data_IF_674176665661
#
_entry.id   IF_674176665661
#
_cell.length_a   1.000
_cell.length_b   1.000
_cell.length_c   1.000
_cell.angle_alpha   90.00
_cell.angle_beta   90.00
_cell.angle_gamma   90.00
#
_symmetry.space_group_name_H-M   'P 1'
#
loop_
_entity.id
_entity.type
_entity.pdbx_description
1 polymer ?
#
# COMPACT_ATOMS: atom_id res chain seq x y z
N UNK A 1 65.78 -10.01 -47.27
CA UNK A 1 65.43 -11.28 -46.99
C UNK A 1 64.50 -10.84 -45.45
N UNK A 2 63.82 -10.70 -45.07
CA UNK A 2 62.79 -10.88 -43.28
C UNK A 2 62.73 -9.28 -42.74
N UNK A 3 61.44 -9.03 -42.51
CA UNK A 3 60.21 -9.45 -41.71
C UNK A 3 59.66 -7.78 -41.32
N UNK A 4 58.61 -7.99 -41.55
CA UNK A 4 57.60 -6.92 -41.68
C UNK A 4 57.23 -7.27 -40.07
N UNK A 5 57.27 -6.44 -38.96
CA UNK A 5 56.71 -7.10 -37.90
C UNK A 5 55.65 -6.04 -37.07
N UNK A 6 54.28 -6.01 -38.13
CA UNK A 6 52.69 -5.23 -38.03
C UNK A 6 52.01 -5.86 -36.78
N UNK A 7 52.05 -5.33 -35.74
CA UNK A 7 51.62 -5.32 -34.43
C UNK A 7 50.24 -4.84 -34.31
N UNK A 8 49.21 -6.05 -34.72
CA UNK A 8 47.78 -5.71 -34.33
C UNK A 8 47.66 -5.60 -33.01
N UNK A 9 48.07 -4.39 -32.57
CA UNK A 9 47.02 -4.03 -31.23
C UNK A 9 45.53 -4.47 -31.41
N UNK A 10 44.78 -5.67 -31.24
CA UNK A 10 43.29 -5.88 -30.89
C UNK A 10 43.02 -5.65 -29.67
N UNK A 11 41.93 -4.18 -29.93
CA UNK A 11 41.45 -3.77 -28.60
C UNK A 11 40.08 -5.07 -28.97
N UNK A 12 40.49 -5.64 -27.89
CA UNK A 12 39.12 -6.71 -27.14
C UNK A 12 38.63 -5.28 -26.15
N UNK A 13 37.42 -4.59 -26.79
CA UNK A 13 36.04 -4.23 -26.12
C UNK A 13 35.47 -5.46 -25.78
N UNK A 14 36.17 -6.21 -24.42
CA UNK A 14 35.26 -6.97 -23.27
C UNK A 14 33.61 -6.06 -23.03
N UNK A 15 32.85 -6.48 -24.04
CA UNK A 15 31.78 -6.01 -23.65
C UNK A 15 30.95 -7.01 -22.23
N UNK A 16 31.07 -6.25 -21.27
CA UNK A 16 30.41 -6.64 -19.76
C UNK A 16 29.12 -6.84 -20.11
N UNK A 17 28.47 -7.87 -20.00
CA UNK A 17 27.09 -8.13 -19.67
C UNK A 17 27.10 -7.94 -18.29
N UNK A 18 26.90 -6.21 -18.28
CA UNK A 18 26.68 -6.01 -16.75
C UNK A 18 25.00 -5.84 -16.88
N UNK A 19 24.09 -6.95 -16.04
CA UNK A 19 23.08 -6.92 -16.15
C UNK A 19 22.45 -5.82 -16.00
N UNK A 20 21.15 -5.38 -17.20
CA UNK A 20 20.46 -4.60 -17.37
C UNK A 20 19.62 -4.59 -16.26
N UNK A 21 19.79 -4.98 -14.85
CA UNK A 21 18.54 -4.87 -13.68
C UNK A 21 17.30 -4.16 -14.33
N UNK A 22 16.58 -4.14 -14.60
CA UNK A 22 14.93 -3.37 -15.38
C UNK A 22 15.26 -2.90 -14.28
N UNK A 23 15.01 -1.65 -13.81
CA UNK A 23 14.87 -0.58 -13.44
C UNK A 23 13.56 -1.36 -12.69
N UNK A 24 13.08 -1.04 -11.40
CA UNK A 24 11.93 -1.66 -11.03
C UNK A 24 11.08 -0.83 -11.35
N UNK A 25 9.49 -1.18 -12.15
CA UNK A 25 8.23 -0.32 -12.22
C UNK A 25 7.50 0.08 -11.16
N UNK A 26 6.73 1.00 -11.20
CA UNK A 26 5.66 1.44 -10.18
C UNK A 26 4.81 0.31 -10.16
N UNK A 27 4.22 -0.54 -11.10
CA UNK A 27 3.70 -1.87 -10.75
C UNK A 27 4.22 -2.71 -10.06
N UNK A 28 5.33 -3.29 -10.25
CA UNK A 28 6.10 -4.57 -9.88
C UNK A 28 6.39 -3.90 -8.51
N UNK A 29 6.86 -2.21 -7.92
CA UNK A 29 6.89 -1.97 -6.51
C UNK A 29 5.52 -1.85 -5.65
N UNK A 30 4.59 -1.73 -6.37
CA UNK A 30 3.25 -1.74 -5.87
C UNK A 30 2.64 -3.17 -5.53
N UNK A 31 2.92 -4.29 -6.17
CA UNK A 31 3.27 -5.54 -5.77
C UNK A 31 3.80 -5.70 -4.67
N UNK A 32 4.58 -5.25 -4.62
CA UNK A 32 5.85 -6.05 -3.65
C UNK A 32 5.44 -5.18 -2.34
N UNK A 33 5.06 -4.18 -2.65
CA UNK A 33 4.35 -3.46 -1.25
C UNK A 33 2.87 -4.08 -0.63
N UNK A 34 2.70 -4.38 -1.61
CA UNK A 34 1.30 -5.48 -1.42
C UNK A 34 1.52 -6.40 -0.68
N UNK A 35 2.21 -7.27 -1.43
CA UNK A 35 2.93 -8.62 -0.69
C UNK A 35 3.37 -8.36 0.91
N UNK A 36 4.03 -7.24 0.87
CA UNK A 36 4.60 -6.88 2.67
C UNK A 36 3.25 -6.66 3.53
N UNK A 37 2.50 -5.98 3.18
CA UNK A 37 1.18 -5.45 3.60
C UNK A 37 0.08 -7.30 4.01
N UNK A 38 0.42 -7.86 3.00
CA UNK A 38 -0.17 -9.53 3.20
C UNK A 38 0.61 -9.78 4.67
N UNK A 39 1.58 -10.38 4.08
CA UNK A 39 2.69 -10.98 4.81
C UNK A 39 3.02 -10.18 6.72
N UNK A 40 2.85 -8.92 6.37
CA UNK A 40 2.73 -8.50 7.57
C UNK A 40 1.45 -8.53 8.60
N UNK A 41 0.35 -8.80 7.93
CA UNK A 41 -0.70 -9.42 8.28
C UNK A 41 -1.03 -10.57 9.38
N UNK A 42 -0.46 -11.40 8.27
CA UNK A 42 -0.21 -12.97 8.11
C UNK A 42 0.80 -13.55 9.41
N UNK A 43 1.55 -12.77 9.21
CA UNK A 43 2.31 -13.19 10.74
C UNK A 43 2.44 -13.01 11.87
N UNK A 44 2.74 -13.61 12.51
CA UNK A 44 2.36 -14.28 14.75
C UNK A 44 2.99 -13.06 15.31
N UNK A 45 4.78 -12.99 14.67
CA UNK A 45 5.56 -11.87 15.70
C UNK A 45 5.51 -10.74 15.35
N UNK A 46 5.29 -9.89 16.53
CA UNK A 46 5.13 -8.72 16.18
C UNK A 46 6.77 -7.83 15.48
N UNK A 47 8.08 -8.44 15.82
CA UNK A 47 8.63 -7.59 15.10
C UNK A 47 8.86 -7.80 13.69
N UNK A 48 8.35 -9.22 12.84
CA UNK A 48 8.38 -9.60 11.85
C UNK A 48 7.42 -8.82 10.86
N UNK A 49 6.09 -8.80 11.55
CA UNK A 49 5.48 -7.71 11.21
C UNK A 49 5.72 -6.12 10.78
N UNK A 50 6.19 -5.57 11.84
CA UNK A 50 6.78 -4.54 11.69
C UNK A 50 7.45 -4.08 10.77
N UNK A 51 8.27 -5.60 10.20
CA UNK A 51 9.68 -5.21 9.36
C UNK A 51 9.09 -5.30 7.78
N UNK A 52 7.71 -6.29 8.13
CA UNK A 52 6.72 -6.05 6.75
C UNK A 52 6.50 -4.67 6.19
N UNK A 53 5.83 -4.27 7.41
CA UNK A 53 5.04 -2.98 6.57
C UNK A 53 6.08 -2.02 7.04
N UNK A 54 7.65 -1.56 6.87
CA UNK A 54 7.95 -0.37 7.42
C UNK A 54 8.63 -1.01 5.68
N UNK A 55 9.01 -2.17 5.19
CA UNK A 55 9.47 -2.32 3.77
C UNK A 55 8.41 -2.46 2.86
N UNK A 56 7.28 -2.16 3.34
CA UNK A 56 5.87 -2.42 2.24
C UNK A 56 5.87 -0.59 1.90
N UNK A 57 6.08 -0.41 3.19
CA UNK A 57 6.18 1.84 2.92
C UNK A 57 7.14 2.26 2.43
N UNK A 58 8.40 1.66 2.29
CA UNK A 58 9.37 2.19 1.54
C UNK A 58 9.04 1.49 -0.07
N UNK A 59 8.65 0.83 -0.72
CA UNK A 59 8.12 0.42 -1.68
C UNK A 59 7.26 1.02 -2.51
N UNK A 60 6.22 1.06 -1.23
CA UNK A 60 5.13 2.23 -1.73
C UNK A 60 5.50 3.40 -1.80
N UNK A 61 6.05 3.92 -1.21
CA UNK A 61 6.49 5.68 -1.38
C UNK A 61 7.13 5.20 -2.56
N UNK A 62 8.20 4.56 -3.30
CA UNK A 62 9.24 4.08 -4.40
C UNK A 62 7.93 4.26 -5.37
N UNK A 63 6.83 3.21 -5.68
CA UNK A 63 5.89 3.09 -6.56
C UNK A 63 5.14 4.47 -6.79
N UNK A 64 4.14 5.40 -5.88
CA UNK A 64 4.13 6.51 -6.10
C UNK A 64 5.09 7.20 -6.40
N UNK A 65 6.14 7.19 -6.30
CA UNK A 65 7.09 8.32 -6.73
C UNK A 65 7.39 7.99 -8.33
N UNK A 66 7.39 7.29 -8.79
CA UNK A 66 7.39 6.72 -10.11
C UNK A 66 6.12 6.82 -10.85
N UNK A 67 4.95 6.70 -9.97
CA UNK A 67 3.73 7.11 -10.78
C UNK A 67 2.52 7.91 -9.71
N UNK A 68 2.47 8.87 -9.74
CA UNK A 68 1.43 9.44 -8.59
C UNK A 68 0.00 9.50 -9.18
N UNK A 69 -0.02 8.80 -10.47
CA UNK A 69 -1.42 8.55 -10.76
C UNK A 69 -1.94 7.03 -10.92
N UNK A 70 -1.18 6.27 -10.18
CA UNK A 70 -1.28 4.82 -9.83
C UNK A 70 -2.08 4.97 -8.38
N UNK A 71 -3.75 4.34 -8.97
CA UNK A 71 -4.73 4.33 -7.83
C UNK A 71 -3.73 3.36 -7.11
N UNK A 72 -3.42 2.14 -7.04
CA UNK A 72 -3.25 0.93 -6.48
C UNK A 72 -1.78 1.06 -5.61
N UNK A 73 -0.70 2.06 -6.18
CA UNK A 73 0.81 2.33 -5.58
C UNK A 73 0.10 3.59 -4.57
N UNK A 74 -0.86 4.09 -4.75
CA UNK A 74 -1.38 5.30 -3.22
C UNK A 74 -1.99 4.18 -2.22
N UNK A 75 -2.62 3.01 -2.77
CA UNK A 75 -3.57 1.81 -1.82
C UNK A 75 -2.41 1.32 -0.67
N UNK A 76 -1.75 0.71 -2.01
CA UNK A 76 -0.75 -0.14 -1.84
C UNK A 76 0.29 0.66 -0.46
N UNK A 77 0.79 2.04 -0.38
CA UNK A 77 1.66 2.55 0.54
C UNK A 77 -0.12 3.67 1.71
N UNK A 78 -0.65 3.43 1.94
CA UNK A 78 -2.04 3.14 2.34
C UNK A 78 -1.94 2.38 3.75
N UNK A 79 -2.07 0.97 2.74
CA UNK A 79 -2.18 -0.31 3.70
C UNK A 79 -0.98 -0.13 4.91
N UNK A 80 -0.36 -0.20 4.10
CA UNK A 80 1.22 -0.01 5.28
C UNK A 80 1.22 0.56 6.23
N UNK A 81 0.87 1.83 6.17
CA UNK A 81 1.42 2.64 6.93
C UNK A 81 0.08 2.45 7.72
N UNK A 82 -1.32 2.25 7.25
CA UNK A 82 -2.37 2.07 7.89
C UNK A 82 -2.00 0.62 9.13
N UNK A 83 -1.41 0.07 8.53
CA UNK A 83 -0.95 -1.65 9.37
C UNK A 83 0.11 -0.86 10.56
N UNK A 84 0.85 -0.60 10.39
CA UNK A 84 1.92 0.24 11.41
C UNK A 84 0.99 1.26 12.17
N UNK A 85 -0.13 1.80 12.00
CA UNK A 85 -0.87 2.53 12.89
C UNK A 85 -0.89 1.88 13.72
N UNK A 86 -1.91 0.68 13.42
CA UNK A 86 -2.77 0.08 14.13
C UNK A 86 -1.69 -1.33 15.19
N UNK A 87 -0.49 -1.39 14.67
CA UNK A 87 0.20 -2.38 15.24
C UNK A 87 0.87 -2.43 16.88
N UNK A 88 0.04 -1.36 17.66
CA UNK A 88 0.11 -1.19 19.04
C UNK A 88 -1.20 -0.95 19.20
N UNK A 89 -2.33 -1.55 18.68
CA UNK A 89 -3.91 -1.36 18.99
C UNK A 89 -4.63 0.12 18.06
N UNK A 90 -5.60 -0.23 18.32
CA UNK A 90 -6.51 0.78 17.13
C UNK A 90 -7.07 2.53 18.32
N UNK A 91 -6.28 2.48 19.56
CA UNK A 91 -5.11 3.49 19.92
C UNK A 91 -4.09 4.38 19.63
N UNK A 92 -3.42 2.99 18.90
CA UNK A 92 -2.34 4.11 18.60
C UNK A 92 -2.21 4.90 17.12
N UNK A 93 -2.99 6.09 17.33
CA UNK A 93 -3.12 7.36 16.44
C UNK A 93 -1.95 8.40 17.02
N UNK A 94 -0.63 7.86 17.17
CA UNK A 94 0.10 8.53 18.01
C UNK A 94 0.83 10.20 17.71
N UNK A 95 0.05 10.17 16.67
CA UNK A 95 0.27 11.54 15.70
C UNK A 95 -0.82 11.82 14.70
N UNK A 96 -0.96 12.92 14.82
CA UNK A 96 -2.21 13.70 13.73
C UNK A 96 -1.44 14.06 12.28
N UNK A 97 0.09 13.58 12.49
CA UNK A 97 0.99 13.96 11.20
C UNK A 97 0.34 12.64 10.63
N UNK A 98 0.70 11.41 11.39
CA UNK A 98 0.71 10.23 10.78
C UNK A 98 -0.96 10.28 10.25
N UNK A 99 -2.00 10.06 10.94
CA UNK A 99 -3.36 10.21 10.37
C UNK A 99 -3.47 10.82 8.97
N UNK A 100 -2.72 12.17 9.08
CA UNK A 100 -3.23 12.92 8.00
C UNK A 100 -2.31 12.16 6.71
N UNK A 101 -1.13 11.42 7.35
CA UNK A 101 -0.63 10.79 5.99
C UNK A 101 -1.15 9.62 5.24
N UNK A 102 -2.36 8.79 6.19
CA UNK A 102 -2.78 7.52 6.02
C UNK A 102 -3.77 7.79 5.24
N UNK A 103 -4.45 8.81 5.68
CA UNK A 103 -6.09 9.54 4.56
C UNK A 103 -5.34 10.12 3.66
N UNK A 104 -4.89 11.06 3.67
CA UNK A 104 -4.19 11.55 2.56
C UNK A 104 -3.94 10.47 0.92
N UNK A 105 -3.34 9.41 1.18
CA UNK A 105 -3.01 8.31 0.41
C UNK A 105 -4.39 7.39 0.17
N UNK A 106 -5.57 7.76 1.06
CA UNK A 106 -6.52 6.73 0.65
C UNK A 106 -7.58 7.72 -0.19
N UNK A 107 -7.19 8.36 0.32
CA UNK A 107 -8.29 9.92 0.15
C UNK A 107 -7.61 9.86 -1.98
N UNK A 108 -6.75 9.83 -1.79
CA UNK A 108 -5.74 9.95 -3.13
C UNK A 108 -6.07 8.97 -4.18
N UNK A 109 -5.98 7.33 -3.75
CA UNK A 109 -6.46 5.97 -4.00
C UNK A 109 -7.93 6.63 -4.85
N UNK A 110 -8.88 6.79 -3.74
CA UNK A 110 -10.77 7.04 -4.24
C UNK A 110 -10.86 8.46 -5.31
N UNK A 111 -9.41 9.78 -5.76
CA UNK A 111 -9.98 10.41 -6.08
C UNK A 111 -9.36 9.93 -7.76
N UNK A 112 -8.08 9.01 -7.89
CA UNK A 112 -8.12 8.31 -8.92
C UNK A 112 -8.96 7.32 -9.21
N UNK A 113 -9.23 6.64 -8.19
CA UNK A 113 -10.14 5.96 -8.69
C UNK A 113 -11.43 5.20 -7.90
N UNK A 114 -12.39 5.81 -7.84
CA UNK A 114 -13.47 6.31 -7.11
C UNK A 114 -14.54 4.73 -6.63
N UNK A 115 -14.29 3.38 -7.90
CA UNK A 115 -14.56 2.54 -7.32
C UNK A 115 -13.66 0.92 -7.17
N UNK A 116 -12.63 1.41 -6.75
CA UNK A 116 -11.64 1.05 -5.52
C UNK A 116 -12.33 0.58 -4.28
N UNK A 117 -12.49 -1.14 -4.53
CA UNK A 117 -13.44 -1.52 -3.88
C UNK A 117 -12.49 -1.51 -2.00
N UNK A 118 -11.26 -1.97 -1.72
CA UNK A 118 -10.67 -2.11 -1.08
C UNK A 118 -10.29 -0.63 -0.05
N UNK A 119 -9.89 0.40 -1.28
CA UNK A 119 -10.12 1.79 -0.93
C UNK A 119 -11.44 2.15 -0.10
N UNK A 120 -12.31 1.80 -0.99
CA UNK A 120 -14.24 2.06 -0.30
C UNK A 120 -14.34 1.42 0.96
N UNK A 121 -13.81 0.32 1.60
CA UNK A 121 -14.18 -0.52 2.41
C UNK A 121 -13.14 -0.03 3.68
N UNK A 122 -11.72 0.78 3.37
CA UNK A 122 -11.15 1.32 4.62
C UNK A 122 -11.68 2.73 5.07
N UNK A 123 -12.09 3.05 3.97
CA UNK A 123 -12.99 4.51 3.66
C UNK A 123 -14.02 4.69 4.94
N UNK A 124 -15.33 3.50 4.40
CA UNK A 124 -16.42 3.04 5.42
C UNK A 124 -15.69 2.78 6.72
N UNK A 125 -14.77 1.92 6.76
CA UNK A 125 -14.08 1.37 8.31
C UNK A 125 -13.62 2.72 9.12
N UNK A 126 -13.10 3.70 8.28
CA UNK A 126 -12.75 4.94 8.97
C UNK A 126 -14.03 6.02 9.37
N UNK A 127 -14.55 6.19 8.65
CA UNK A 127 -15.83 6.72 9.13
C UNK A 127 -16.49 6.29 9.95
N UNK A 128 -16.73 4.76 10.44
CA UNK A 128 -17.51 4.20 11.38
C UNK A 128 -16.79 4.37 13.01
N UNK A 129 -15.40 4.52 12.53
CA UNK A 129 -14.65 4.43 13.68
C UNK A 129 -14.05 5.49 14.78
N UNK A 130 -14.03 6.99 13.41
CA UNK A 130 -13.34 7.83 13.92
C UNK A 130 -14.37 8.90 14.67
N UNK A 131 -14.74 9.75 15.34
CA UNK A 131 -15.38 10.78 15.68
C UNK A 131 -16.24 11.96 14.80
N UNK A 132 -16.62 12.08 14.95
CA UNK A 132 -17.25 13.14 14.05
C UNK A 132 -16.45 14.48 13.53
N UNK A 133 -16.07 15.18 14.82
CA UNK A 133 -14.92 16.13 14.15
C UNK A 133 -14.20 15.50 13.99
N UNK A 134 -13.39 14.41 13.71
CA UNK A 134 -11.97 13.74 12.79
C UNK A 134 -12.86 13.44 11.22
N UNK A 135 -14.12 13.79 10.85
CA UNK A 135 -14.59 13.12 9.65
C UNK A 135 -15.03 11.43 9.82
N UNK A 136 -15.40 11.35 11.02
CA UNK A 136 -16.66 9.97 11.06
C UNK A 136 -17.45 10.64 10.58
N UNK A 137 -18.14 9.80 10.13
CA UNK A 137 -20.04 9.90 9.83
C UNK A 137 -20.62 7.75 9.52
N UNK A 138 -20.66 7.66 10.61
CA UNK A 138 -21.81 6.75 10.74
C UNK A 138 -22.48 5.94 9.68
N UNK A 139 -23.42 6.74 9.73
CA UNK A 139 -24.18 6.65 8.35
C UNK A 139 -23.77 6.20 6.57
N UNK A 140 -22.29 7.26 6.68
CA UNK A 140 -21.92 6.98 5.56
C UNK A 140 -21.21 6.05 5.34
N UNK A 141 -20.37 5.20 6.53
CA UNK A 141 -19.55 4.53 6.91
C UNK A 141 -20.79 3.41 6.20
N UNK A 142 -21.20 2.87 6.87
CA UNK A 142 -22.34 2.18 6.98
C UNK A 142 -22.84 1.97 5.61
N UNK A 143 -23.48 2.65 4.78
CA UNK A 143 -23.57 2.68 3.62
C UNK A 143 -22.21 2.58 2.54
N UNK A 144 -21.27 3.04 2.97
CA UNK A 144 -20.40 2.70 1.97
C UNK A 144 -19.97 1.06 1.72
N UNK A 145 -19.97 0.39 3.27
CA UNK A 145 -19.71 -0.90 3.69
C UNK A 145 -20.71 -1.81 2.47
N UNK A 146 -21.72 -1.28 2.46
CA UNK A 146 -22.93 -2.43 1.93
C UNK A 146 -23.08 -1.95 0.41
N UNK A 147 -22.43 -0.54 0.07
CA UNK A 147 -22.22 -1.43 -1.44
C UNK A 147 -20.78 -1.86 -1.81
N UNK A 148 -19.35 -2.27 -0.82
CA UNK A 148 -18.86 -2.52 -0.92
C UNK A 148 -19.54 -4.40 -1.04
N UNK A 149 -20.22 -4.60 -0.12
CA UNK A 149 -20.45 -6.04 0.10
C UNK A 149 -21.65 -6.43 -1.04
N UNK A 150 -22.14 -5.43 -1.81
CA UNK A 150 -22.81 -5.60 -2.93
C UNK A 150 -21.99 -5.83 -4.23
N UNK A 151 -20.54 -5.28 -4.25
CA UNK A 151 -19.74 -5.45 -5.02
C UNK A 151 -18.81 -7.05 -5.09
N UNK A 152 -18.72 -6.70 -3.77
CA UNK A 152 -17.97 -7.99 -3.27
C UNK A 152 -18.09 -8.70 -1.80
N UNK A 153 -19.08 -9.20 -2.00
CA UNK A 153 -19.61 -9.96 -0.58
C UNK A 153 -18.46 -10.28 -0.09
N UNK A 154 -17.22 -10.80 -0.69
CA UNK A 154 -16.37 -11.76 0.15
C UNK A 154 -15.64 -11.26 0.85
N UNK A 155 -15.67 -9.56 1.10
CA UNK A 155 -15.47 -8.57 2.32
C UNK A 155 -15.28 -8.65 3.16
N UNK A 156 -14.52 -9.50 4.04
CA UNK A 156 -14.06 -9.49 5.23
C UNK A 156 -14.08 -8.43 6.32
N UNK A 157 -13.51 -7.60 5.76
CA UNK A 157 -13.51 -6.38 6.23
C UNK A 157 -14.89 -5.69 6.66
N UNK A 158 -15.32 -5.46 5.04
CA UNK A 158 -16.73 -4.94 5.12
C UNK A 158 -17.80 -5.18 6.58
N UNK A 159 -17.74 -6.52 6.45
CA UNK A 159 -19.04 -7.52 7.00
C UNK A 159 -18.34 -7.48 8.31
N UNK A 160 -16.84 -7.39 8.75
CA UNK A 160 -16.98 -7.08 10.14
C UNK A 160 -16.87 -5.50 10.77
N UNK A 161 -16.48 -4.67 10.26
CA UNK A 161 -16.78 -3.07 10.21
C UNK A 161 -18.28 -2.77 10.12
N UNK A 162 -19.43 -3.45 9.61
CA UNK A 162 -20.91 -2.93 10.06
C UNK A 162 -21.23 -4.24 11.03
N UNK A 163 -20.88 -5.32 11.44
CA UNK A 163 -21.13 -6.18 12.31
C UNK A 163 -20.70 -5.35 13.55
N UNK A 164 -19.52 -4.96 13.29
CA UNK A 164 -19.32 -4.38 15.07
C UNK A 164 -20.13 -2.96 15.28
N UNK A 165 -20.55 -2.50 13.92
CA UNK A 165 -21.07 -1.04 13.83
C UNK A 165 -22.58 -1.37 14.72
N UNK A 166 -23.45 -2.30 14.17
CA UNK A 166 -24.49 -2.33 14.23
C UNK A 166 -24.44 -3.05 15.76
N UNK A 167 -23.80 -3.98 16.47
CA UNK A 167 -23.49 -4.09 17.44
C UNK A 167 -23.26 -3.17 18.81
N UNK A 168 -22.22 -1.87 18.28
CA UNK A 168 -22.80 -0.93 18.94
C UNK A 168 -23.96 -0.09 19.61
N UNK A 169 -24.97 -0.79 18.81
CA UNK A 169 -26.53 0.39 18.75
C UNK A 169 -27.21 -0.84 19.45
N UNK A 170 -27.10 -2.06 20.10
CA UNK A 170 -27.69 -3.19 20.56
C UNK A 170 -27.86 -3.68 22.07
#
# INVERSE_FOLDING_TARGET
MKRAFLILLGCWILANPESLLAQPSSRSLTQDAMTECHDGRVDRDRASRIGHFEKGQVLGEQAVALDDRSADAHFALFCNLGELSRIDGELSITSVAGFRRITKELDRTLELAPDHLDALSAKGTFLLRLPSLLGGNREKGERLLQYVLLKSPQSVNARLSLAKSYCADG
#
